data_IF_222887171761
#
_entry.id   IF_222887171761
#
_cell.length_a   1.000
_cell.length_b   1.000
_cell.length_c   1.000
_cell.angle_alpha   90.00
_cell.angle_beta   90.00
_cell.angle_gamma   90.00
#
_symmetry.space_group_name_H-M   'P 1'
#
loop_
_entity.id
_entity.type
_entity.pdbx_description
1 polymer ?
#
# COMPACT_ATOMS: atom_id res chain seq x y z
N UNK A 1 -12.92 -38.76 -9.72
CA UNK A 1 -12.42 -37.38 -8.98
C UNK A 1 -11.42 -37.00 -8.49
N UNK A 2 -10.39 -36.95 -9.42
CA UNK A 2 -8.74 -36.19 -9.23
C UNK A 2 -8.35 -35.01 -9.75
N UNK A 3 -9.67 -34.97 -11.49
CA UNK A 3 -8.79 -33.77 -11.74
C UNK A 3 -9.57 -32.38 -11.42
N UNK A 4 -10.71 -32.58 -10.61
CA UNK A 4 -11.26 -31.07 -10.62
C UNK A 4 -10.60 -30.54 -9.48
N UNK A 5 -9.25 -31.47 -8.43
CA UNK A 5 -8.72 -30.37 -7.27
C UNK A 5 -7.85 -29.76 -7.70
N UNK A 6 -7.26 -29.65 -9.17
CA UNK A 6 -6.16 -28.96 -10.07
C UNK A 6 -6.84 -27.84 -10.26
N UNK A 7 -7.46 -27.97 -11.37
CA UNK A 7 -8.34 -26.95 -11.75
C UNK A 7 -8.78 -25.65 -10.53
N UNK A 8 -9.00 -26.17 -9.44
CA UNK A 8 -9.32 -25.00 -8.38
C UNK A 8 -7.94 -24.45 -7.61
N UNK A 9 -6.72 -25.18 -7.69
CA UNK A 9 -5.26 -24.76 -7.36
C UNK A 9 -5.06 -23.84 -8.28
N UNK A 10 -5.04 -24.05 -9.63
CA UNK A 10 -4.79 -23.36 -10.77
C UNK A 10 -5.73 -22.17 -10.90
N UNK A 11 -6.88 -21.72 -10.36
CA UNK A 11 -7.28 -20.75 -10.51
C UNK A 11 -7.03 -19.69 -9.26
N UNK A 12 -6.46 -20.33 -8.09
CA UNK A 12 -6.56 -19.46 -6.71
C UNK A 12 -4.87 -18.89 -6.85
N UNK A 13 -3.96 -19.59 -7.78
CA UNK A 13 -2.89 -19.38 -8.28
C UNK A 13 -3.03 -17.64 -8.98
N UNK A 14 -3.32 -17.68 -10.07
CA UNK A 14 -3.81 -16.98 -10.87
C UNK A 14 -4.14 -16.06 -10.59
N UNK A 15 -4.82 -15.67 -9.40
CA UNK A 15 -5.35 -14.51 -8.57
C UNK A 15 -4.43 -13.69 -7.86
N UNK A 16 -3.69 -14.53 -7.26
CA UNK A 16 -2.88 -14.30 -6.07
C UNK A 16 -1.49 -13.47 -6.66
N UNK A 17 -1.20 -13.90 -8.29
CA UNK A 17 -0.41 -13.01 -9.09
C UNK A 17 -1.49 -11.50 -9.75
N UNK A 18 -2.68 -11.65 -9.77
CA UNK A 18 -3.16 -10.75 -10.64
C UNK A 18 -3.00 -9.50 -9.69
N UNK A 19 -3.19 -9.48 -8.22
CA UNK A 19 -3.26 -9.22 -6.84
C UNK A 19 -1.84 -8.20 -7.05
N UNK A 20 -0.75 -9.39 -6.85
CA UNK A 20 0.59 -9.09 -6.81
C UNK A 20 0.49 -7.96 -8.16
N UNK A 21 0.39 -8.00 -9.25
CA UNK A 21 0.70 -7.46 -10.55
C UNK A 21 0.19 -5.66 -10.71
N UNK A 22 -1.34 -5.87 -9.65
CA UNK A 22 -1.92 -4.87 -9.91
C UNK A 22 -1.28 -3.33 -9.07
N UNK A 23 -0.96 -3.68 -8.09
CA UNK A 23 -0.56 -3.35 -6.60
C UNK A 23 0.98 -2.47 -7.04
N UNK A 24 1.66 -3.51 -7.87
CA UNK A 24 2.99 -3.28 -8.12
C UNK A 24 3.08 -2.27 -9.15
N UNK A 25 2.45 -2.82 -10.40
CA UNK A 25 2.38 -2.08 -11.27
C UNK A 25 2.24 -0.49 -11.37
N UNK A 26 1.30 0.02 -10.56
CA UNK A 26 1.20 1.76 -10.61
C UNK A 26 2.04 2.54 -10.72
N UNK A 27 2.11 3.29 -11.23
CA UNK A 27 2.98 4.46 -11.36
C UNK A 27 2.49 5.44 -10.60
N UNK A 28 3.60 6.45 -9.94
CA UNK A 28 3.05 7.25 -8.99
C UNK A 28 2.19 8.25 -9.03
N UNK A 29 2.61 8.79 -10.20
CA UNK A 29 1.85 9.83 -10.97
C UNK A 29 0.33 9.14 -11.16
N UNK A 30 0.08 8.30 -11.54
CA UNK A 30 -1.09 7.24 -11.83
C UNK A 30 -1.94 7.58 -10.52
N UNK A 31 -1.40 7.43 -9.18
CA UNK A 31 -2.24 7.21 -8.34
C UNK A 31 -2.59 8.85 -7.53
N UNK A 32 -1.60 9.69 -8.24
CA UNK A 32 -1.85 11.06 -7.74
C UNK A 32 -3.06 11.41 -8.71
N UNK A 33 -2.95 11.37 -9.71
CA UNK A 33 -4.00 11.30 -10.89
C UNK A 33 -5.38 11.08 -10.03
N UNK A 34 -5.19 9.90 -10.04
CA UNK A 34 -6.66 9.04 -9.37
C UNK A 34 -7.34 9.94 -8.16
N UNK A 35 -5.74 10.07 -6.86
CA UNK A 35 -6.51 10.32 -5.85
C UNK A 35 -7.13 12.17 -5.78
N UNK A 36 -7.09 12.96 -6.90
CA UNK A 36 -7.56 14.10 -7.42
C UNK A 36 -9.01 14.20 -8.26
N UNK A 37 -9.20 12.49 -8.48
CA UNK A 37 -10.58 12.48 -9.35
C UNK A 37 -12.18 12.96 -8.29
N UNK A 38 -12.13 13.16 -7.24
CA UNK A 38 -12.93 13.66 -6.85
C UNK A 38 -12.99 12.38 -5.19
N UNK A 39 -13.96 12.59 -4.71
CA UNK A 39 -14.31 11.63 -3.56
C UNK A 39 -14.27 10.06 -3.87
N UNK A 40 -14.38 9.69 -4.65
CA UNK A 40 -14.00 8.18 -5.35
C UNK A 40 -12.65 7.98 -5.45
N UNK A 41 -12.35 8.87 -6.31
CA UNK A 41 -11.07 8.97 -6.43
C UNK A 41 -10.15 8.85 -5.25
N UNK A 42 -10.10 9.41 -4.46
CA UNK A 42 -9.92 9.56 -3.06
C UNK A 42 -9.81 8.18 -2.49
N UNK A 43 -10.80 7.65 -2.44
CA UNK A 43 -11.35 6.11 -1.89
C UNK A 43 -10.63 5.55 -1.80
N UNK A 44 -10.39 5.71 -3.61
CA UNK A 44 -9.52 4.46 -4.45
C UNK A 44 -8.12 4.52 -3.74
N UNK A 45 -7.93 5.78 -4.16
CA UNK A 45 -6.06 6.19 -3.44
C UNK A 45 -6.21 5.84 -1.95
N UNK A 46 -7.07 6.21 -1.35
CA UNK A 46 -7.07 5.36 0.60
C UNK A 46 -6.97 3.99 0.33
N UNK A 47 -7.47 3.46 -0.06
CA UNK A 47 -7.92 1.92 0.00
C UNK A 47 -6.46 1.06 -0.79
N UNK A 48 -5.91 1.63 -1.69
CA UNK A 48 -4.74 1.43 -2.23
C UNK A 48 -3.07 1.89 -1.44
N UNK A 49 -3.30 2.87 -0.22
CA UNK A 49 -2.27 3.74 0.48
C UNK A 49 -2.36 2.27 1.70
N UNK A 50 -3.72 2.03 2.33
CA UNK A 50 -4.28 1.53 3.33
C UNK A 50 -3.61 0.05 3.25
N UNK A 51 -3.83 -0.70 2.19
CA UNK A 51 -3.30 -1.75 1.80
C UNK A 51 -1.92 -2.33 1.55
N UNK A 52 -1.19 -1.21 1.33
CA UNK A 52 0.26 -0.72 1.28
C UNK A 52 0.86 -0.79 2.73
N UNK A 53 -0.03 -0.23 3.59
CA UNK A 53 0.69 -0.03 5.04
C UNK A 53 0.07 -0.84 6.22
N UNK A 54 -0.66 -1.78 5.63
CA UNK A 54 -1.75 -2.90 6.85
C UNK A 54 -0.34 -4.00 5.64
N UNK A 55 0.04 -4.29 4.86
CA UNK A 55 0.62 -4.96 4.22
C UNK A 55 1.81 -5.36 5.05
N UNK A 56 2.62 -3.99 4.92
CA UNK A 56 4.37 -3.60 6.03
C UNK A 56 3.61 -3.90 7.21
N UNK A 57 3.14 -3.26 8.09
CA UNK A 57 2.90 -3.97 9.35
C UNK A 57 2.63 -4.97 9.16
N UNK A 58 2.07 -6.01 8.67
CA UNK A 58 1.98 -7.53 8.64
C UNK A 58 3.12 -8.06 8.61
N UNK A 59 4.08 -7.80 7.98
CA UNK A 59 5.40 -8.44 7.55
C UNK A 59 6.20 -7.77 8.99
N UNK A 60 5.90 -6.82 9.54
CA UNK A 60 6.75 -6.13 10.82
C UNK A 60 6.34 -7.46 12.13
N UNK A 61 5.26 -7.59 12.28
CA UNK A 61 4.82 -8.01 12.95
C UNK A 61 5.34 -9.44 12.70
N UNK A 62 5.16 -9.96 11.91
CA UNK A 62 6.36 -11.42 11.55
C UNK A 62 7.33 -11.26 12.14
N UNK A 63 7.94 -10.31 11.46
CA UNK A 63 9.39 -9.86 12.06
C UNK A 63 9.70 -9.83 13.41
N UNK A 64 8.73 -9.79 14.16
CA UNK A 64 8.65 -9.29 15.66
C UNK A 64 9.47 -8.48 15.91
N UNK A 65 8.91 -6.92 14.93
CA UNK A 65 9.50 -5.13 14.64
C UNK A 65 8.26 -4.47 15.41
N UNK A 66 8.13 -3.72 16.32
CA UNK A 66 7.12 -3.27 16.79
C UNK A 66 6.43 -2.38 15.81
N UNK A 67 4.90 -2.17 15.77
CA UNK A 67 4.35 -1.42 15.23
C UNK A 67 4.73 0.12 14.66
N UNK A 68 4.48 0.38 13.57
CA UNK A 68 4.97 2.11 13.33
C UNK A 68 3.87 2.92 13.15
N UNK A 69 2.42 2.42 13.57
CA UNK A 69 0.62 2.98 13.83
C UNK A 69 0.90 3.07 15.32
N UNK A 70 1.21 3.74 15.80
CA UNK A 70 0.67 3.80 17.14
C UNK A 70 -0.63 4.54 17.46
N UNK A 71 -1.35 3.22 18.08
CA UNK A 71 -2.94 2.80 17.83
C UNK A 71 -3.32 3.73 19.29
N UNK A 72 -4.63 4.72 18.28
CA UNK A 72 -4.94 5.94 19.43
C UNK A 72 -6.46 6.46 18.91
N UNK A 73 -5.87 7.22 17.60
CA UNK A 73 -7.31 7.76 17.33
C UNK A 73 -6.83 8.39 15.87
N UNK A 74 -6.01 8.09 15.64
CA UNK A 74 -5.47 8.22 13.62
C UNK A 74 -6.90 7.43 13.03
N UNK A 75 -7.41 8.22 12.06
CA UNK A 75 -8.44 7.51 10.81
C UNK A 75 -7.58 7.21 9.93
N UNK A 76 -8.44 6.00 8.93
CA UNK A 76 -7.89 5.81 8.00
C UNK A 76 -7.45 7.05 6.94
N UNK A 77 -8.75 7.99 7.08
CA UNK A 77 -8.44 8.75 5.77
C UNK A 77 -7.29 10.02 6.21
N UNK A 78 -7.41 9.85 8.03
CA UNK A 78 -5.84 11.14 7.97
C UNK A 78 -4.42 10.38 7.79
N UNK A 79 -4.53 8.91 8.21
CA UNK A 79 -3.17 7.94 7.74
C UNK A 79 -2.63 8.20 5.65
N UNK A 80 -4.39 8.07 4.89
CA UNK A 80 -4.44 8.06 3.66
C UNK A 80 -3.80 9.09 3.08
N UNK A 81 -4.35 10.31 3.92
CA UNK A 81 -4.03 12.11 3.51
C UNK A 81 -3.17 12.24 3.78
N UNK A 82 -2.41 12.19 4.96
CA UNK A 82 -0.72 12.14 5.61
C UNK A 82 0.46 11.39 4.40
N UNK A 83 0.20 10.31 3.89
CA UNK A 83 0.76 9.59 2.90
C UNK A 83 0.51 9.82 1.51
N UNK A 84 -0.46 10.34 1.28
CA UNK A 84 -0.54 10.80 0.24
C UNK A 84 0.13 12.40 0.02
N UNK A 85 -0.36 13.21 0.84
CA UNK A 85 0.66 14.15 0.63
C UNK A 85 2.13 14.45 1.08
N UNK A 86 2.79 13.31 1.47
CA UNK A 86 4.12 12.84 1.39
C UNK A 86 4.50 12.46 -0.08
N UNK A 87 3.32 11.76 -0.74
CA UNK A 87 4.06 11.42 -2.13
C UNK A 87 4.05 12.22 -2.96
N UNK A 88 2.81 13.74 -2.75
CA UNK A 88 2.97 14.60 -3.57
C UNK A 88 4.36 15.17 -3.49
N UNK A 89 4.70 15.29 -2.22
CA UNK A 89 5.79 16.17 -2.07
C UNK A 89 7.31 15.78 -2.77
N UNK A 90 7.47 14.21 -3.13
CA UNK A 90 8.40 13.55 -3.24
C UNK A 90 9.18 13.94 -5.05
N UNK A 91 8.53 14.41 -5.35
CA UNK A 91 8.68 14.35 -6.95
C UNK A 91 8.77 13.33 -7.86
N UNK A 92 8.53 12.05 -6.90
CA UNK A 92 9.03 10.68 -8.05
C UNK A 92 7.86 10.03 -8.47
N UNK A 93 7.30 10.82 -9.85
CA UNK A 93 6.41 10.36 -10.72
C UNK A 93 6.54 9.14 -11.34
N UNK A 94 7.65 8.71 -11.64
CA UNK A 94 8.14 7.67 -12.33
C UNK A 94 8.40 6.61 -11.80
N UNK A 95 8.25 6.46 -10.32
CA UNK A 95 8.79 5.69 -9.56
C UNK A 95 7.45 4.45 -9.27
N UNK A 96 7.32 2.79 -9.18
CA UNK A 96 6.41 2.56 -8.85
C UNK A 96 5.66 2.78 -7.15
N UNK A 97 4.51 3.29 -7.16
CA UNK A 97 3.63 4.07 -6.31
C UNK A 97 3.84 3.45 -5.01
N UNK A 98 3.42 1.78 -5.03
CA UNK A 98 3.99 0.84 -4.32
C UNK A 98 5.45 1.25 -3.44
N UNK A 99 6.39 1.34 -3.98
CA UNK A 99 7.65 1.94 -3.13
C UNK A 99 7.46 3.58 -2.69
N UNK A 100 7.04 3.99 -3.33
CA UNK A 100 6.65 5.65 -2.82
C UNK A 100 5.61 5.84 -1.75
N UNK A 101 4.87 5.14 -1.43
CA UNK A 101 3.96 5.32 -0.52
C UNK A 101 4.79 4.07 0.80
N UNK A 102 5.31 3.34 0.34
CA UNK A 102 5.93 2.87 1.48
C UNK A 102 7.10 3.45 2.44
N UNK A 103 7.64 4.10 1.51
CA UNK A 103 8.69 5.24 1.99
C UNK A 103 8.16 6.33 2.53
N UNK A 104 7.04 7.03 1.81
CA UNK A 104 6.51 7.97 2.92
C UNK A 104 5.27 7.80 3.97
N UNK A 105 5.22 6.57 4.25
CA UNK A 105 4.76 5.42 5.33
C UNK A 105 5.62 5.35 6.66
N UNK A 106 6.85 4.83 5.93
CA UNK A 106 7.60 4.55 6.62
C UNK A 106 8.16 6.18 7.18
N UNK A 107 8.24 7.11 6.25
CA UNK A 107 8.96 8.51 7.29
C UNK A 107 8.00 9.18 8.11
N UNK A 108 6.76 8.85 7.75
CA UNK A 108 5.79 9.44 8.41
C UNK A 108 5.38 8.47 10.31
N UNK A 109 5.19 7.49 9.97
CA UNK A 109 5.01 6.57 11.42
C UNK A 109 6.12 5.70 12.05
N UNK A 110 6.68 5.85 11.09
CA UNK A 110 8.61 5.15 11.32
C UNK A 110 9.67 6.05 11.76
N UNK A 111 9.77 6.88 12.29
CA UNK A 111 10.96 7.76 11.69
C UNK A 111 12.16 7.45 12.52
N UNK A 112 11.91 6.52 13.60
CA UNK A 112 13.09 5.72 14.15
C UNK A 112 13.44 4.37 13.85
N UNK A 113 13.14 3.83 12.37
CA UNK A 113 13.65 2.79 11.64
C UNK A 113 14.56 3.11 10.06
N UNK A 114 14.55 4.72 10.01
CA UNK A 114 15.16 5.02 8.88
C UNK A 114 16.77 5.67 9.30
N UNK A 115 17.33 5.50 10.62
CA UNK A 115 18.32 5.62 11.66
C UNK A 115 19.46 4.65 11.56
N UNK A 116 19.04 3.00 10.92
CA UNK A 116 19.44 1.84 11.19
C UNK A 116 19.98 1.66 9.47
#
# INVERSE_FOLDING_TARGET
>A
MKNWILAIALFFTCHTHAQEVAWTGMKTDRLIVISEQGDKGFQFAMLYILGIADGLEGQRAISRVGPCRVEGTTTNHEIASKILNSVKALDKPKEPAGKVVINAYLSSYCPDSMTQ
#
